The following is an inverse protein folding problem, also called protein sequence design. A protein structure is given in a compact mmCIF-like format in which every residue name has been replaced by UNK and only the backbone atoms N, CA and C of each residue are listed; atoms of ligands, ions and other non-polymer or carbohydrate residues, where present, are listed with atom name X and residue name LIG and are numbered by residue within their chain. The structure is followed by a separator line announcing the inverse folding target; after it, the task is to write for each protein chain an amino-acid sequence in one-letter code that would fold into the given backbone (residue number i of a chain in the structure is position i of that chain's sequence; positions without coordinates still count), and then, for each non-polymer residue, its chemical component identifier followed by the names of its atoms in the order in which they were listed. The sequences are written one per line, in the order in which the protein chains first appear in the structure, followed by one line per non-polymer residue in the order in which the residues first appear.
data_IF_700489925893
#
_entry.id   IF_700489925893
#
_cell.length_a   1.000
_cell.length_b   1.000
_cell.length_c   1.000
_cell.angle_alpha   90.00
_cell.angle_beta   90.00
_cell.angle_gamma   90.00
#
_symmetry.space_group_name_H-M   'P 1'
#
loop_
_entity.id
_entity.type
_entity.pdbx_description
1 polymer ?
#
# COMPACT_ATOMS: atom_id res chain seq x y z
N UNK A 1 -5.09 4.62 33.52
CA UNK A 1 -5.40 4.29 34.85
C UNK A 1 -6.78 3.60 34.85
N UNK A 2 -6.45 2.25 35.01
CA UNK A 2 -7.86 1.17 35.17
C UNK A 2 -7.72 0.81 36.87
N UNK A 3 -9.30 1.11 37.14
CA UNK A 3 -9.37 0.80 38.35
C UNK A 3 -9.99 -1.16 38.17
N UNK A 4 -9.06 -1.93 38.99
CA UNK A 4 -9.11 -3.09 39.22
C UNK A 4 -10.38 -3.59 40.13
N UNK A 5 -11.20 -3.92 39.77
CA UNK A 5 -12.51 -4.09 40.90
C UNK A 5 -12.14 -5.56 41.24
N UNK A 6 -12.75 -5.98 42.26
CA UNK A 6 -12.29 -7.08 42.75
C UNK A 6 -14.37 -7.89 43.24
N UNK A 7 -14.58 -8.79 42.61
CA UNK A 7 -16.29 -9.40 43.14
C UNK A 7 -16.17 -11.02 43.69
N UNK A 8 -16.23 -10.92 44.79
CA UNK A 8 -16.04 -11.97 45.50
C UNK A 8 -17.34 -13.21 45.57
N UNK A 9 -16.94 -14.45 44.65
CA UNK A 9 -17.70 -15.29 44.47
C UNK A 9 -18.28 -15.77 46.20
N UNK A 10 -19.85 -15.55 46.32
CA UNK A 10 -20.39 -16.27 47.59
C UNK A 10 -21.04 -17.22 46.92
N UNK A 11 -21.01 -17.89 48.00
CA UNK A 11 -21.85 -19.27 47.63
C UNK A 11 -23.50 -19.20 47.95
N UNK A 12 -24.14 -19.63 47.10
CA UNK A 12 -25.53 -18.72 47.00
C UNK A 12 -25.76 -17.46 46.62
N UNK A 13 -25.10 -16.77 46.19
CA UNK A 13 -24.96 -15.34 45.67
C UNK A 13 -25.76 -15.33 44.28
N UNK A 14 -25.48 -14.25 43.97
CA UNK A 14 -25.86 -13.39 42.21
C UNK A 14 -24.28 -13.68 41.85
N UNK A 15 -23.65 -13.97 40.69
CA UNK A 15 -22.62 -14.33 39.86
C UNK A 15 -22.23 -12.46 39.57
N UNK A 16 -20.77 -12.45 39.86
CA UNK A 16 -20.53 -11.11 39.75
C UNK A 16 -20.83 -10.78 37.63
N UNK A 17 -20.38 -11.66 37.00
CA UNK A 17 -20.31 -11.80 35.81
C UNK A 17 -21.51 -12.61 35.22
N UNK A 18 -22.84 -12.23 34.70
CA UNK A 18 -24.11 -12.94 34.15
C UNK A 18 -23.67 -12.96 32.58
N UNK A 19 -24.03 -14.59 32.46
CA UNK A 19 -24.28 -14.61 30.72
C UNK A 19 -25.42 -14.39 30.15
N UNK A 20 -25.93 -13.43 29.54
CA UNK A 20 -26.88 -13.01 29.19
C UNK A 20 -27.10 -13.08 27.19
N UNK A 21 -28.14 -14.25 26.95
CA UNK A 21 -28.19 -14.08 25.47
C UNK A 21 -26.64 -14.32 24.82
N UNK A 22 -25.45 -15.11 25.54
CA UNK A 22 -24.56 -15.24 25.11
C UNK A 22 -23.24 -13.88 24.96
N UNK A 23 -24.37 -13.06 25.80
CA UNK A 23 -23.00 -11.71 26.33
C UNK A 23 -22.86 -11.62 27.44
N UNK A 24 -21.89 -11.42 27.79
CA UNK A 24 -21.27 -10.92 28.88
C UNK A 24 -21.38 -9.56 30.27
N UNK A 25 -22.48 -9.79 30.92
CA UNK A 25 -22.96 -8.88 31.45
C UNK A 25 -22.57 -8.63 32.71
N UNK A 26 -22.14 -7.41 33.24
CA UNK A 26 -21.13 -7.20 34.22
C UNK A 26 -21.95 -6.52 35.24
N UNK A 27 -22.52 -6.85 36.58
CA UNK A 27 -23.16 -5.68 37.20
C UNK A 27 -22.27 -5.34 38.77
N UNK A 28 -22.40 -3.42 37.95
CA UNK A 28 -21.43 -2.71 38.81
C UNK A 28 -20.89 -2.75 40.03
N UNK A 29 -22.32 -3.16 40.52
CA UNK A 29 -22.86 -2.52 41.60
C UNK A 29 -21.77 -3.71 42.52
N UNK A 30 -21.90 -4.98 42.30
CA UNK A 30 -20.78 -5.82 42.81
C UNK A 30 -19.65 -5.65 42.69
N UNK A 31 -18.82 -5.14 42.00
CA UNK A 31 -17.21 -4.47 41.56
C UNK A 31 -17.31 -3.15 42.67
N UNK A 32 -17.81 -3.28 43.42
CA UNK A 32 -17.60 -1.95 44.63
C UNK A 32 -16.10 -1.53 45.43
N UNK A 33 -15.52 -3.03 45.51
CA UNK A 33 -14.34 -3.22 46.13
C UNK A 33 -12.88 -2.84 44.75
N UNK A 34 -12.77 -1.73 45.45
CA UNK A 34 -11.11 -1.34 44.64
C UNK A 34 -10.22 -1.92 45.02
N UNK A 35 -9.80 -3.22 43.94
CA UNK A 35 -8.82 -4.06 44.26
C UNK A 35 -7.38 -3.32 44.35
N UNK A 36 -7.03 -2.40 43.23
CA UNK A 36 -6.14 -1.39 43.19
C UNK A 36 -6.00 -0.67 41.58
N UNK A 37 -5.38 -0.74 41.11
CA UNK A 37 -5.00 0.53 39.71
C UNK A 37 -4.32 -0.13 38.92
N UNK A 38 -4.89 -0.56 37.96
CA UNK A 38 -3.75 -1.07 36.66
C UNK A 38 -3.42 0.32 35.83
N UNK A 39 -2.23 0.38 35.83
CA UNK A 39 -1.41 1.48 34.95
C UNK A 39 -1.09 0.73 33.58
N UNK A 40 -2.12 0.54 32.84
CA UNK A 40 -1.97 0.04 31.35
C UNK A 40 -0.79 1.14 30.33
N UNK A 41 -0.16 0.94 29.87
CA UNK A 41 1.14 1.73 29.15
C UNK A 41 1.11 1.15 27.65
N UNK A 42 1.07 1.76 26.82
CA UNK A 42 1.00 1.67 25.45
C UNK A 42 0.01 2.64 24.79
N UNK A 43 -0.37 2.69 23.23
CA UNK A 43 -1.02 3.45 22.24
C UNK A 43 -2.17 2.44 21.46
N UNK A 44 -1.87 1.38 21.57
CA UNK A 44 -2.33 0.21 20.87
C UNK A 44 -3.39 -0.71 21.33
N UNK A 45 -4.48 -0.93 21.05
CA UNK A 45 -5.35 -1.33 21.89
C UNK A 45 -5.97 -2.84 20.89
N UNK A 46 -5.55 -2.75 19.86
CA UNK A 46 -5.89 -3.97 18.73
C UNK A 46 -5.54 -3.44 17.69
N UNK A 47 -5.26 -4.88 16.89
CA UNK A 47 -4.49 -5.21 15.46
C UNK A 47 -4.85 -6.35 14.41
N UNK A 48 -5.41 -5.67 13.89
CA UNK A 48 -5.95 -6.86 12.44
C UNK A 48 -5.86 -6.23 10.79
N UNK A 49 -5.71 -7.60 10.10
CA UNK A 49 -5.87 -7.36 8.91
C UNK A 49 -6.73 -6.22 8.51
N UNK A 50 -6.24 -5.60 7.24
CA UNK A 50 -7.04 -4.46 6.68
C UNK A 50 -8.29 -4.87 5.99
N UNK A 51 -9.74 -5.61 6.17
CA UNK A 51 -10.64 -6.44 5.61
C UNK A 51 -11.43 -4.87 4.98
N UNK A 52 -12.52 -5.92 4.36
CA UNK A 52 -13.55 -4.88 3.45
C UNK A 52 -13.86 -3.70 4.62
N UNK A 53 -14.60 -2.42 3.87
CA UNK A 53 -14.62 -2.58 2.29
C UNK A 53 -13.63 -2.30 1.41
N UNK A 54 -12.39 -2.01 2.26
CA UNK A 54 -11.19 -1.40 1.18
C UNK A 54 -9.97 -2.72 1.77
N UNK A 55 -10.66 -3.60 1.32
CA UNK A 55 -9.40 -4.95 1.59
C UNK A 55 -7.96 -4.67 0.59
N UNK A 56 -7.16 -4.62 1.61
CA UNK A 56 -5.69 -4.50 1.11
C UNK A 56 -4.78 -5.63 1.93
N UNK A 57 -5.03 -6.77 0.93
CA UNK A 57 -4.15 -8.05 1.51
C UNK A 57 -2.40 -7.62 1.68
N UNK A 58 -1.21 -8.23 2.20
CA UNK A 58 -0.34 -8.30 1.93
C UNK A 58 0.65 -8.57 0.69
N UNK A 59 1.32 -8.20 0.31
CA UNK A 59 2.05 -8.40 -0.97
C UNK A 59 3.75 -7.88 -0.68
N UNK A 60 4.05 -8.97 -1.68
CA UNK A 60 5.70 -8.43 -2.09
C UNK A 60 6.09 -7.19 -1.30
N UNK A 61 5.34 -6.17 -1.85
CA UNK A 61 6.30 -5.16 -1.20
C UNK A 61 5.98 -4.09 -0.06
N UNK A 62 4.83 -4.81 0.31
CA UNK A 62 4.50 -3.94 1.53
C UNK A 62 3.09 -5.18 2.23
N UNK A 63 3.54 -5.05 3.26
CA UNK A 63 2.48 -5.52 4.31
C UNK A 63 1.33 -4.34 5.19
N UNK A 64 -0.09 -4.79 5.52
CA UNK A 64 -1.03 -3.89 5.68
C UNK A 64 -1.70 -4.22 7.30
N UNK A 65 -1.76 -3.46 8.40
CA UNK A 65 -2.54 -3.74 9.22
C UNK A 65 -3.43 -2.38 9.56
N UNK A 66 -4.25 -2.86 10.29
CA UNK A 66 -5.43 -1.76 10.74
C UNK A 66 -5.08 -2.09 12.26
N UNK A 67 -5.02 -0.91 13.14
CA UNK A 67 -4.47 -0.87 14.13
C UNK A 67 -5.48 0.44 15.08
N UNK A 68 -5.85 -0.18 16.04
CA UNK A 68 -6.69 0.93 16.94
C UNK A 68 -6.05 1.35 18.32
N UNK A 69 -6.04 2.64 18.29
CA UNK A 69 -5.20 3.10 18.78
C UNK A 69 -5.86 4.25 19.75
N UNK A 70 -5.23 4.42 21.21
CA UNK A 70 -6.80 4.96 22.21
C UNK A 70 -6.18 5.98 22.11
N UNK A 71 -5.06 6.98 22.12
CA UNK A 71 -4.70 8.27 22.16
C UNK A 71 -3.87 8.77 20.61
N UNK A 72 -3.82 9.91 20.18
CA UNK A 72 -3.18 11.10 19.65
C UNK A 72 -2.10 11.26 19.86
N UNK A 73 -1.24 11.62 19.00
CA UNK A 73 0.11 12.02 19.30
C UNK A 73 1.53 11.51 19.61
N UNK A 74 1.31 10.04 18.69
CA UNK A 74 2.25 9.31 19.12
C UNK A 74 2.47 8.18 17.53
N UNK A 75 4.18 8.09 17.46
CA UNK A 75 4.80 7.12 16.21
C UNK A 75 4.72 6.09 16.53
N UNK A 76 3.98 5.30 15.53
CA UNK A 76 3.34 3.76 15.44
C UNK A 76 4.94 3.25 14.78
N UNK A 77 5.51 2.70 15.24
CA UNK A 77 6.78 1.50 14.52
C UNK A 77 5.73 0.17 14.67
N UNK A 78 6.15 -0.47 13.41
CA UNK A 78 5.74 -1.73 12.93
C UNK A 78 7.05 -2.35 12.51
N UNK A 79 6.46 -4.05 12.85
CA UNK A 79 7.53 -4.77 12.22
C UNK A 79 6.55 -6.06 11.65
N UNK A 80 7.37 -6.79 10.30
CA UNK A 80 6.52 -7.85 10.09
C UNK A 80 7.77 -8.99 9.53
N UNK A 81 7.74 -10.13 9.55
CA UNK A 81 8.53 -11.40 9.48
C UNK A 81 7.69 -12.59 8.96
N UNK A 82 8.73 -13.42 8.39
CA UNK A 82 7.93 -14.61 7.83
C UNK A 82 7.77 -15.62 8.30
N UNK A 83 8.32 -15.98 10.03
CA UNK A 83 8.03 -16.72 10.77
C UNK A 83 7.47 -16.05 11.93
N UNK A 84 6.33 -16.99 12.53
CA UNK A 84 6.21 -16.08 14.04
C UNK A 84 7.43 -16.53 14.94
N UNK A 85 7.61 -15.91 16.00
CA UNK A 85 8.79 -15.78 17.05
C UNK A 85 8.46 -17.06 17.88
N UNK A 86 9.60 -17.47 18.78
CA UNK A 86 9.24 -18.78 19.10
C UNK A 86 8.11 -19.21 20.22
N UNK A 87 7.88 -20.75 20.11
CA UNK A 87 7.08 -21.07 21.50
C UNK A 87 7.48 -20.06 22.63
N UNK A 88 6.44 -19.81 23.48
CA UNK A 88 6.90 -19.11 24.58
C UNK A 88 7.68 -17.65 24.41
N UNK A 89 7.91 -17.22 23.76
CA UNK A 89 8.71 -16.10 23.07
C UNK A 89 7.87 -14.83 23.05
N UNK A 90 7.17 -14.29 24.27
CA UNK A 90 6.46 -13.10 24.02
C UNK A 90 7.46 -11.84 23.27
N UNK A 91 7.26 -11.46 22.34
CA UNK A 91 8.04 -10.22 22.31
C UNK A 91 8.50 -9.35 22.56
N UNK A 92 9.50 -8.57 22.95
CA UNK A 92 9.67 -7.43 23.44
C UNK A 92 10.32 -6.00 22.42
N UNK A 93 9.87 -4.44 22.86
CA UNK A 93 10.49 -3.43 21.76
C UNK A 93 11.76 -4.12 21.50
N UNK A 94 12.57 -4.08 22.26
CA UNK A 94 13.99 -4.31 21.84
C UNK A 94 14.56 -5.77 20.80
N UNK A 95 13.59 -6.38 20.78
CA UNK A 95 13.56 -7.91 20.32
C UNK A 95 13.54 -7.12 18.89
N UNK A 96 11.72 -6.86 18.87
CA UNK A 96 11.56 -5.53 16.84
C UNK A 96 12.31 -5.12 16.62
N UNK A 97 13.30 -4.01 17.29
CA UNK A 97 13.54 -2.82 17.00
C UNK A 97 15.40 -3.19 16.60
N UNK A 98 15.80 -4.56 16.78
CA UNK A 98 16.79 -4.78 16.42
C UNK A 98 16.82 -6.51 15.39
N UNK A 99 15.41 -6.83 14.88
CA UNK A 99 15.34 -7.50 14.30
C UNK A 99 15.89 -7.43 12.76
N UNK A 100 15.99 -6.55 12.16
CA UNK A 100 16.78 -6.14 11.11
C UNK A 100 18.19 -6.30 10.93
N UNK A 101 18.98 -6.18 12.27
CA UNK A 101 20.28 -6.66 12.01
C UNK A 101 20.59 -8.52 11.89
N UNK A 102 21.57 -8.30 10.86
CA UNK A 102 22.58 -9.55 10.98
C UNK A 102 22.31 -10.52 12.10
N UNK A 103 22.26 -11.76 12.00
CA UNK A 103 21.90 -12.69 13.15
C UNK A 103 23.41 -12.74 13.76
N UNK A 104 24.37 -12.71 13.07
CA UNK A 104 25.43 -12.70 14.11
C UNK A 104 26.19 -11.53 14.43
N UNK A 105 24.98 -10.43 14.64
CA UNK A 105 25.85 -9.22 15.01
C UNK A 105 26.36 -8.94 16.76
N UNK A 106 27.38 -8.57 16.95
CA UNK A 106 27.67 -8.41 18.31
C UNK A 106 26.87 -8.20 18.87
N UNK A 107 26.09 -6.82 18.61
CA UNK A 107 24.65 -6.21 19.52
C UNK A 107 23.81 -6.67 19.83
N UNK A 108 23.47 -8.05 19.10
CA UNK A 108 22.05 -8.76 19.49
C UNK A 108 22.29 -9.81 20.96
N UNK A 109 21.90 -9.49 21.78
CA UNK A 109 21.54 -10.36 22.88
C UNK A 109 21.04 -12.18 22.22
N UNK A 110 21.29 -13.20 23.16
CA UNK A 110 20.85 -14.44 23.24
C UNK A 110 19.56 -14.60 22.67
N UNK A 111 18.70 -13.37 23.27
CA UNK A 111 17.55 -13.49 23.15
C UNK A 111 16.57 -13.06 22.47
N UNK A 112 17.21 -11.89 21.87
CA UNK A 112 17.44 -10.82 20.09
C UNK A 112 17.36 -11.92 18.74
N UNK A 113 18.64 -12.82 19.43
CA UNK A 113 19.03 -13.98 18.44
C UNK A 113 17.74 -14.83 17.94
N UNK A 114 17.15 -14.93 18.76
CA UNK A 114 15.83 -16.33 18.07
C UNK A 114 14.32 -15.52 18.25
N UNK A 115 14.92 -14.30 18.28
CA UNK A 115 13.63 -13.36 17.18
C UNK A 115 13.67 -13.45 15.85
N UNK A 116 12.23 -13.64 15.15
CA UNK A 116 12.55 -13.80 13.66
C UNK A 116 13.37 -12.49 12.62
N UNK A 117 13.98 -13.30 11.44
CA UNK A 117 14.62 -11.49 10.97
C UNK A 117 13.26 -10.59 10.30
N UNK A 118 13.61 -9.39 10.06
CA UNK A 118 12.45 -8.81 9.92
C UNK A 118 12.64 -9.02 8.22
N UNK A 119 11.29 -8.85 7.82
CA UNK A 119 11.14 -8.62 6.41
C UNK A 119 10.93 -7.28 5.82
N UNK A 120 10.50 -6.38 7.01
CA UNK A 120 10.00 -4.89 7.26
C UNK A 120 9.94 -4.48 8.63
N UNK A 121 10.57 -3.15 8.65
CA UNK A 121 10.31 -2.54 9.92
C UNK A 121 10.34 -1.37 9.17
N UNK A 122 9.14 -0.86 9.50
CA UNK A 122 8.65 0.76 9.72
C UNK A 122 8.26 1.63 10.63
N UNK A 123 8.44 3.42 11.17
CA UNK A 123 7.94 4.15 11.65
C UNK A 123 6.83 4.87 10.86
N UNK A 124 6.05 5.16 10.73
CA UNK A 124 4.72 6.01 10.36
C UNK A 124 5.41 7.58 10.62
N UNK A 125 5.72 7.94 9.16
CA UNK A 125 6.36 9.36 9.34
C UNK A 125 5.13 10.51 10.19
N UNK A 126 4.27 10.75 10.38
CA UNK A 126 3.31 11.19 10.98
C UNK A 126 2.89 10.55 12.27
N UNK A 127 2.51 11.55 13.19
CA UNK A 127 2.36 10.95 14.45
C UNK A 127 0.13 10.27 14.23
N UNK A 128 0.29 9.82 14.98
CA UNK A 128 -1.31 9.70 15.13
C UNK A 128 -1.90 10.75 15.39
N UNK A 129 -3.07 11.48 14.77
CA UNK A 129 -3.32 12.42 14.39
C UNK A 129 -4.97 12.57 15.26
N UNK A 130 -5.55 11.63 15.53
CA UNK A 130 -6.43 10.99 16.08
C UNK A 130 -6.77 10.29 16.75
N UNK A 131 -7.24 9.87 18.10
CA UNK A 131 -7.47 7.85 18.57
C UNK A 131 -8.66 7.51 17.43
N UNK A 132 -8.67 6.32 17.46
CA UNK A 132 -9.22 5.24 16.46
C UNK A 132 -8.39 4.59 15.56
N UNK A 133 -9.02 4.20 14.61
CA UNK A 133 -8.69 3.34 13.71
C UNK A 133 -7.60 4.14 12.48
N UNK A 134 -6.15 3.44 12.96
CA UNK A 134 -4.78 3.97 11.91
C UNK A 134 -4.36 3.09 11.47
N UNK A 135 -4.63 2.96 9.68
CA UNK A 135 -3.70 1.84 9.02
C UNK A 135 -2.35 2.31 8.82
N UNK A 136 -1.59 1.24 9.32
CA UNK A 136 -0.11 0.91 9.09
C UNK A 136 0.67 -0.03 7.58
N UNK A 137 1.31 0.87 7.00
CA UNK A 137 2.07 -0.06 5.86
C UNK A 137 3.41 -0.01 6.46
N UNK A 138 3.83 -1.12 6.06
CA UNK A 138 5.66 -1.57 6.22
C UNK A 138 6.12 -2.18 4.79
N UNK A 139 6.75 -0.97 4.34
CA UNK A 139 7.64 -1.66 3.40
C UNK A 139 8.25 -2.78 3.44
N UNK A 140 8.70 -3.54 2.44
CA UNK A 140 9.05 -5.49 2.55
C UNK A 140 10.03 -5.47 1.94
N UNK A 141 11.37 -5.80 2.00
CA UNK A 141 12.31 -6.18 1.73
C UNK A 141 12.70 -7.45 1.16
N UNK A 142 11.50 -8.49 0.49
CA UNK A 142 11.29 -9.71 -0.71
C UNK A 142 12.18 -9.70 -1.64
N UNK A 143 12.86 -10.92 -1.63
CA UNK A 143 12.96 -11.62 -2.96
C UNK A 143 12.34 -12.22 -4.07
N UNK A 144 12.37 -12.02 -5.62
CA UNK A 144 11.04 -13.16 -5.67
C UNK A 144 11.24 -14.79 -5.61
N UNK A 145 12.14 -15.05 -5.03
CA UNK A 145 12.63 -16.45 -4.80
C UNK A 145 12.05 -16.75 -3.90
N UNK A 146 12.14 -15.97 -2.00
CA UNK A 146 11.85 -15.77 -0.93
C UNK A 146 9.88 -15.77 -1.15
N UNK A 147 9.28 -14.58 -1.98
CA UNK A 147 7.84 -14.46 -1.79
C UNK A 147 7.06 -15.84 -2.11
N UNK A 148 7.70 -16.76 -3.00
CA UNK A 148 6.89 -17.83 -3.89
C UNK A 148 6.51 -19.26 -2.71
N UNK A 149 7.72 -18.84 -1.42
CA UNK A 149 7.20 -19.51 -0.48
C UNK A 149 6.72 -19.14 1.03
N UNK A 150 6.43 -17.89 0.83
CA UNK A 150 5.22 -17.50 1.77
C UNK A 150 3.75 -17.18 1.55
N UNK A 151 3.22 -18.07 2.94
CA UNK A 151 1.66 -17.85 2.63
C UNK A 151 0.71 -16.69 3.77
N UNK A 152 1.92 -16.60 4.61
CA UNK A 152 1.04 -15.42 5.26
C UNK A 152 2.60 -14.98 6.47
N UNK A 153 2.38 -13.56 6.88
CA UNK A 153 3.30 -13.12 7.72
C UNK A 153 2.71 -12.56 8.63
N UNK A 154 3.76 -12.11 9.68
CA UNK A 154 3.60 -11.81 11.11
C UNK A 154 3.96 -10.33 11.82
N UNK A 155 2.98 -9.92 12.07
CA UNK A 155 3.25 -8.57 12.30
C UNK A 155 2.78 -7.93 13.58
N UNK A 156 3.78 -7.37 14.11
CA UNK A 156 3.77 -6.48 15.86
C UNK A 156 3.91 -4.83 15.51
N UNK A 157 3.23 -4.28 16.31
CA UNK A 157 3.28 -2.65 16.49
C UNK A 157 3.57 -2.28 17.61
N UNK A 158 3.99 -1.13 18.08
CA UNK A 158 4.47 -0.87 19.28
C UNK A 158 4.19 0.83 19.15
N UNK A 159 4.37 1.86 20.16
CA UNK A 159 4.44 3.35 19.73
C UNK A 159 6.28 3.39 20.67
N UNK A 160 6.95 4.30 20.39
CA UNK A 160 7.83 4.61 20.93
C UNK A 160 8.29 4.83 21.89
N UNK A 161 7.33 6.10 21.84
CA UNK A 161 7.96 7.06 22.66
C UNK A 161 7.06 6.31 24.43
N UNK A 162 5.78 5.44 24.05
CA UNK A 162 5.02 4.83 25.70
C UNK A 162 5.28 3.28 25.74
N UNK A 163 6.70 3.06 25.24
CA UNK A 163 7.31 1.79 25.32
C UNK A 163 8.13 1.73 26.18
N UNK A 164 8.37 1.84 27.54
CA UNK A 164 9.47 2.01 28.37
C UNK A 164 10.00 0.74 29.13
N UNK A 165 8.83 0.16 29.36
CA UNK A 165 9.53 -1.47 29.66
C UNK A 165 9.39 -2.18 29.01
N UNK A 166 9.58 -1.88 27.33
CA UNK A 166 9.99 -3.07 25.98
C UNK A 166 8.87 -3.89 26.41
N UNK A 167 7.70 -3.56 26.53
CA UNK A 167 6.96 -4.53 26.65
C UNK A 167 5.59 -4.38 26.36
N UNK A 168 5.32 -3.40 25.02
CA UNK A 168 4.35 -2.74 24.92
C UNK A 168 3.71 -3.14 23.25
N UNK A 169 4.20 -4.06 22.95
CA UNK A 169 4.31 -4.87 21.61
C UNK A 169 2.90 -5.62 21.58
N UNK A 170 2.16 -5.07 20.70
CA UNK A 170 0.81 -5.78 19.84
C UNK A 170 0.58 -6.07 18.46
N UNK A 171 0.15 -7.41 18.43
CA UNK A 171 -0.23 -8.10 19.53
C UNK A 171 0.61 -8.93 20.69
N UNK A 172 0.43 -8.42 22.23
CA UNK A 172 0.92 -9.20 23.22
C UNK A 172 1.74 -11.12 22.62
N UNK A 173 1.29 -11.23 21.92
CA UNK A 173 1.98 -12.96 21.53
C UNK A 173 2.77 -13.15 20.93
N UNK A 174 3.47 -14.76 20.78
CA UNK A 174 4.82 -15.13 20.05
C UNK A 174 4.41 -15.09 18.63
N UNK A 175 2.49 -15.06 18.11
CA UNK A 175 2.51 -15.61 16.65
C UNK A 175 2.19 -13.75 16.07
N UNK A 176 1.93 -12.65 16.62
CA UNK A 176 2.21 -11.39 16.43
C UNK A 176 0.06 -11.98 15.60
N UNK A 177 0.25 -10.25 14.64
CA UNK A 177 -1.43 -10.83 13.87
C UNK A 177 -0.91 -11.47 12.48
N UNK A 178 -1.40 -12.44 12.40
CA UNK A 178 -1.25 -12.92 10.89
C UNK A 178 -1.84 -12.10 9.65
N UNK A 179 -1.12 -11.69 8.74
CA UNK A 179 -1.35 -11.41 7.43
C UNK A 179 -1.59 -12.15 6.59
N UNK A 180 -2.60 -12.20 5.69
CA UNK A 180 -2.38 -13.59 4.53
C UNK A 180 -1.66 -12.69 3.42
N UNK A 181 -0.76 -13.51 2.74
CA UNK A 181 0.45 -13.30 1.42
C UNK A 181 -0.20 -13.52 0.58
N UNK A 182 -0.20 -12.68 -0.55
CA UNK A 182 -0.69 -12.82 -2.07
C UNK A 182 0.73 -12.23 -2.84
N UNK A 183 0.31 -12.63 -4.17
CA UNK A 183 1.05 -12.59 -5.24
C UNK A 183 1.15 -11.47 -5.65
N UNK A 184 0.51 -10.52 -5.40
CA UNK A 184 0.70 -8.80 -5.82
C UNK A 184 -0.01 -8.75 -7.15
N UNK A 185 0.98 -7.87 -7.80
CA UNK A 185 0.69 -7.81 -9.64
C UNK A 185 1.28 -9.50 -10.16
N UNK A 186 0.52 -9.69 -11.46
CA UNK A 186 0.40 -10.73 -12.18
C UNK A 186 2.44 -10.63 -12.83
N UNK A 187 2.47 -9.25 -13.20
CA UNK A 187 3.43 -8.88 -14.04
C UNK A 187 3.92 -7.54 -13.79
N UNK A 188 5.01 -7.06 -13.79
CA UNK A 188 5.97 -6.02 -13.66
C UNK A 188 6.06 -5.23 -14.74
N UNK A 189 6.44 -5.80 -16.47
CA UNK A 189 6.80 -5.84 -17.48
C UNK A 189 5.72 -5.78 -18.70
N UNK A 190 4.48 -4.92 -18.53
CA UNK A 190 3.74 -4.75 -19.28
C UNK A 190 4.27 -3.54 -20.44
N UNK A 191 4.00 -3.59 -21.66
CA UNK A 191 3.97 -3.02 -22.65
C UNK A 191 2.67 -2.18 -22.99
N UNK A 192 2.95 -0.82 -23.31
CA UNK A 192 1.66 -0.12 -24.06
C UNK A 192 2.04 0.61 -25.13
N UNK A 193 0.89 0.89 -26.04
CA UNK A 193 1.63 1.89 -26.96
C UNK A 193 0.35 2.25 -27.45
N UNK A 194 0.12 3.71 -28.01
CA UNK A 194 -0.90 4.68 -27.90
C UNK A 194 -0.13 5.91 -28.91
N UNK A 195 -0.85 6.50 -29.88
CA UNK A 195 -0.62 7.50 -30.53
C UNK A 195 -0.90 9.08 -29.58
N UNK A 196 -0.35 9.60 -29.83
CA UNK A 196 -0.10 11.28 -29.30
C UNK A 196 -1.34 12.00 -29.25
N UNK A 197 -1.62 12.21 -28.30
CA UNK A 197 -2.75 13.01 -27.50
C UNK A 197 -4.56 11.66 -28.02
N UNK A 198 -4.57 11.02 -28.14
CA UNK A 198 -5.58 9.76 -28.55
C UNK A 198 -5.72 8.97 -26.83
N UNK A 199 -6.80 9.46 -26.72
CA UNK A 199 -6.88 8.82 -25.14
C UNK A 199 -6.99 7.18 -25.15
N UNK A 200 -6.25 6.59 -24.48
CA UNK A 200 -5.91 4.87 -24.22
C UNK A 200 -6.59 4.55 -22.81
N UNK A 201 -6.27 3.39 -22.66
CA UNK A 201 -5.98 2.61 -21.27
C UNK A 201 -5.20 1.98 -21.15
N UNK A 202 -4.55 1.97 -19.78
CA UNK A 202 -3.62 1.13 -18.63
C UNK A 202 -3.86 0.22 -18.02
N UNK A 203 -3.71 -1.22 -18.44
CA UNK A 203 -4.35 -2.20 -17.80
C UNK A 203 -3.11 -2.80 -16.94
N UNK A 204 -3.24 -3.56 -16.03
CA UNK A 204 -2.17 -3.92 -14.72
C UNK A 204 -3.13 -5.09 -14.31
N UNK A 205 -2.46 -5.98 -14.65
CA UNK A 205 -3.09 -7.92 -14.70
C UNK A 205 -2.29 -7.57 -12.65
N UNK A 206 -3.59 -8.99 -12.00
CA UNK A 206 -3.65 -8.98 -11.02
C UNK A 206 -3.50 -10.52 -10.47
N UNK A 207 -2.84 -11.09 -9.51
CA UNK A 207 -2.85 -12.37 -9.31
C UNK A 207 -3.98 -12.64 -9.14
N UNK A 208 -4.73 -13.97 -8.86
CA UNK A 208 -5.16 -14.32 -8.61
C UNK A 208 -6.04 -14.70 -7.32
N UNK A 209 -4.78 -14.43 -6.24
CA UNK A 209 -5.35 -14.28 -4.76
C UNK A 209 -5.08 -12.99 -4.59
N UNK A 210 -4.99 -12.15 -5.43
CA UNK A 210 -4.85 -10.43 -4.81
C UNK A 210 -5.89 -9.86 -5.41
N UNK A 211 -6.74 -9.57 -4.12
CA UNK A 211 -8.04 -8.51 -3.76
C UNK A 211 -7.74 -7.44 -3.33
N UNK A 212 -7.27 -6.18 -4.15
CA UNK A 212 -7.39 -4.95 -3.33
C UNK A 212 -8.63 -3.99 -3.69
N UNK A 213 -8.52 -3.50 -2.95
CA UNK A 213 -9.60 -2.23 -2.75
C UNK A 213 -9.36 -0.97 -3.83
N UNK A 214 -10.40 -0.18 -4.89
CA UNK A 214 -10.10 0.73 -5.49
C UNK A 214 -9.00 2.18 -5.12
N UNK A 215 -9.79 1.89 -4.37
CA UNK A 215 -8.92 2.96 -3.11
C UNK A 215 -7.40 3.79 -3.07
N UNK A 216 -7.02 2.08 -3.13
CA UNK A 216 -5.67 2.26 -3.07
C UNK A 216 -4.88 2.33 -4.16
N UNK A 217 -4.85 1.71 -5.15
CA UNK A 217 -4.15 1.38 -6.41
C UNK A 217 -4.10 2.76 -7.05
N UNK A 218 -2.62 3.63 -7.37
CA UNK A 218 -2.43 4.53 -8.32
C UNK A 218 -1.23 3.89 -9.39
N UNK A 219 -1.59 5.02 -10.21
CA UNK A 219 -0.39 4.97 -11.28
C UNK A 219 0.40 6.20 -11.89
N UNK A 220 1.45 6.26 -12.17
CA UNK A 220 1.75 7.74 -12.64
C UNK A 220 2.55 7.51 -13.97
N UNK A 221 2.79 7.97 -14.98
CA UNK A 221 3.90 8.12 -16.25
C UNK A 221 5.19 9.49 -16.07
N UNK A 222 6.31 8.54 -16.51
CA UNK A 222 7.78 9.23 -15.86
C UNK A 222 7.76 8.91 -17.32
N UNK A 223 8.96 10.04 -17.15
CA UNK A 223 10.20 9.85 -18.38
C UNK A 223 10.84 8.53 -18.85
N UNK A 224 10.93 8.31 -19.52
CA UNK A 224 12.24 7.09 -20.52
C UNK A 224 13.20 7.17 -19.18
N UNK A 225 13.80 6.63 -18.44
CA UNK A 225 14.74 5.76 -17.76
C UNK A 225 14.92 6.56 -16.40
N UNK A 226 13.82 7.23 -16.08
CA UNK A 226 13.59 8.10 -14.80
C UNK A 226 12.92 7.03 -14.14
N UNK A 227 13.84 7.01 -12.93
CA UNK A 227 13.05 6.52 -11.20
C UNK A 227 11.94 6.47 -10.94
N UNK A 228 10.87 5.48 -10.66
CA UNK A 228 9.97 5.59 -9.88
C UNK A 228 9.66 6.33 -8.41
N UNK A 229 10.50 6.65 -7.87
CA UNK A 229 11.10 7.07 -6.31
C UNK A 229 11.23 8.49 -6.40
N UNK A 230 11.82 9.01 -7.60
CA UNK A 230 12.39 10.33 -7.79
C UNK A 230 11.29 11.27 -9.18
N UNK A 231 10.70 10.25 -9.67
CA UNK A 231 9.90 11.83 -10.88
C UNK A 231 8.68 11.62 -10.69
N UNK A 232 8.39 13.28 -10.97
CA UNK A 232 7.49 13.38 -11.61
C UNK A 232 6.57 13.10 -12.47
N UNK A 233 4.83 13.75 -12.18
CA UNK A 233 4.47 13.20 -13.69
C UNK A 233 5.03 13.77 -15.03
N UNK A 234 5.00 13.76 -16.17
CA UNK A 234 5.32 13.81 -17.20
C UNK A 234 4.66 14.83 -17.67
N UNK A 235 4.85 16.30 -18.17
CA UNK A 235 3.91 17.23 -19.13
C UNK A 235 3.12 16.69 -20.25
N UNK A 236 1.65 17.26 -20.16
CA UNK A 236 1.30 16.64 -21.33
C UNK A 236 0.87 15.36 -21.13
N UNK A 237 0.61 14.31 -20.24
CA UNK A 237 0.09 13.02 -19.49
C UNK A 237 -1.14 14.14 -19.07
N UNK A 238 -2.67 13.76 -19.81
CA UNK A 238 -4.07 13.81 -19.65
C UNK A 238 -4.87 12.65 -18.53
N UNK A 239 -5.65 12.46 -17.64
CA UNK A 239 -6.30 11.07 -17.41
C UNK A 239 -5.99 10.88 -15.94
N UNK A 240 -4.79 11.24 -15.87
CA UNK A 240 -3.79 11.00 -14.60
C UNK A 240 -3.54 12.20 -13.95
N UNK A 241 -3.54 12.70 -13.17
CA UNK A 241 -3.15 13.88 -12.24
C UNK A 241 -2.22 13.56 -10.67
N UNK A 242 -1.43 13.85 -10.72
CA UNK A 242 -0.33 13.78 -9.27
C UNK A 242 -0.38 15.65 -8.55
N UNK A 243 -0.31 15.10 -7.76
CA UNK A 243 0.48 16.28 -6.97
C UNK A 243 1.88 16.73 -7.01
N UNK A 244 2.00 18.02 -7.09
CA UNK A 244 3.51 18.15 -6.93
C UNK A 244 4.67 17.83 -6.10
N UNK A 245 4.81 15.91 -6.04
CA UNK A 245 5.39 15.79 -4.96
C UNK A 245 5.93 14.49 -6.33
N UNK A 246 7.34 13.88 -6.11
CA UNK A 246 7.81 12.45 -6.56
C UNK A 246 7.00 11.71 -5.86
N UNK A 247 6.25 11.89 -4.14
CA UNK A 247 6.19 10.73 -3.65
C UNK A 247 4.45 11.04 -4.11
N UNK A 248 3.87 12.11 -4.43
CA UNK A 248 2.26 12.62 -4.45
C UNK A 248 1.66 11.21 -4.84
N UNK A 249 0.34 11.26 -4.06
CA UNK A 249 -0.75 10.24 -4.64
C UNK A 249 -0.83 10.88 -6.15
N UNK A 250 -1.61 10.18 -7.11
CA UNK A 250 -2.18 10.62 -8.00
C UNK A 250 -3.50 10.23 -8.31
N UNK A 251 -4.52 10.71 -8.85
CA UNK A 251 -5.72 10.58 -9.26
C UNK A 251 -5.79 10.41 -10.85
N UNK A 252 -7.52 9.48 -11.29
CA UNK A 252 -8.27 8.97 -10.15
C UNK A 252 -7.68 7.35 -9.99
N UNK A 253 -8.26 6.66 -9.07
CA UNK A 253 -7.92 5.42 -8.91
C UNK A 253 -8.35 4.58 -10.25
N UNK A 254 -8.31 3.14 -10.35
CA UNK A 254 -8.62 2.46 -11.17
C UNK A 254 -10.13 2.05 -11.31
N UNK A 255 -10.44 1.56 -12.34
CA UNK A 255 -11.66 0.74 -12.27
C UNK A 255 -10.97 -0.80 -11.84
N UNK A 256 -11.62 -1.72 -11.32
CA UNK A 256 -11.77 -3.17 -11.28
C UNK A 256 -12.22 -3.72 -12.11
N UNK A 257 -12.05 -4.91 -12.80
CA UNK A 257 -12.78 -5.33 -13.70
C UNK A 257 -12.08 -7.02 -13.72
N UNK A 258 -13.11 -7.91 -14.20
CA UNK A 258 -12.59 -9.38 -14.13
C UNK A 258 -13.13 -9.78 -15.40
N UNK A 259 -12.00 -9.63 -16.71
CA UNK A 259 -11.75 -10.30 -18.01
C UNK A 259 -11.89 -11.31 -17.95
N UNK A 260 -12.87 -12.14 -18.22
CA UNK A 260 -12.53 -13.56 -19.17
C UNK A 260 -12.37 -13.63 -20.07
N UNK A 261 -11.72 -14.32 -20.51
CA UNK A 261 -10.89 -14.70 -21.71
C UNK A 261 -10.82 -16.76 -21.61
N UNK A 262 -10.20 -16.79 -22.84
CA UNK A 262 -10.44 -18.21 -23.33
C UNK A 262 -9.20 -18.69 -21.74
N UNK A 263 -8.71 -18.18 -21.63
CA UNK A 263 -7.65 -19.21 -20.92
C UNK A 263 -7.86 -18.44 -19.10
N UNK A 264 -8.82 -18.25 -19.24
CA UNK A 264 -9.33 -18.25 -18.13
C UNK A 264 -9.90 -16.96 -17.06
N UNK A 265 -10.11 -16.36 -16.14
CA UNK A 265 -10.59 -15.24 -15.49
C UNK A 265 -9.15 -14.47 -15.19
N UNK A 266 -9.19 -13.66 -15.50
CA UNK A 266 -7.59 -12.46 -15.14
C UNK A 266 -8.84 -11.36 -14.67
N UNK A 267 -8.27 -10.50 -13.51
CA UNK A 267 -8.74 -9.19 -12.94
C UNK A 267 -7.53 -8.26 -13.07
N UNK A 268 -8.11 -7.09 -13.48
CA UNK A 268 -6.93 -6.67 -14.00
C UNK A 268 -7.72 -4.86 -13.00
N UNK A 269 -6.52 -4.24 -12.79
CA UNK A 269 -6.87 -2.97 -12.63
C UNK A 269 -6.73 -2.25 -13.93
N UNK A 270 -8.17 -1.02 -14.15
CA UNK A 270 -8.11 -0.14 -15.65
C UNK A 270 -7.90 1.27 -15.25
N UNK A 271 -7.34 1.98 -15.86
CA UNK A 271 -7.39 3.64 -16.17
C UNK A 271 -7.19 3.95 -17.16
N UNK A 272 -8.55 4.50 -17.54
CA UNK A 272 -9.16 4.32 -18.72
C UNK A 272 -9.07 6.31 -19.17
N UNK A 273 -9.04 6.87 -20.39
CA UNK A 273 -8.57 7.70 -20.58
C UNK A 273 -7.89 8.78 -20.10
N UNK A 274 -6.86 8.17 -20.31
CA UNK A 274 -5.35 8.38 -20.25
C UNK A 274 -4.82 9.43 -21.93
N UNK A 275 -4.14 10.23 -22.05
CA UNK A 275 -3.39 10.68 -23.18
C UNK A 275 -2.25 11.17 -22.63
N UNK A 276 -1.10 10.87 -24.07
CA UNK A 276 0.04 11.69 -23.75
C UNK A 276 -0.01 12.42 -24.66
N UNK A 277 0.41 13.68 -24.52
CA UNK A 277 0.87 15.05 -25.90
C UNK A 277 1.71 14.37 -26.23
N UNK A 278 2.85 14.15 -26.06
CA UNK A 278 4.50 13.97 -26.67
C UNK A 278 4.66 12.67 -26.92
N UNK A 279 5.03 13.08 -28.09
CA UNK A 279 5.66 11.33 -28.86
C UNK A 279 6.87 10.94 -27.89
N UNK A 280 7.42 9.79 -27.71
CA UNK A 280 8.44 9.20 -27.05
C UNK A 280 8.11 7.82 -26.18
N UNK A 281 9.11 7.14 -25.38
CA UNK A 281 9.06 6.49 -24.79
C UNK A 281 8.99 6.91 -23.37
N UNK A 282 8.16 6.41 -22.30
CA UNK A 282 7.45 6.41 -21.04
C UNK A 282 7.78 5.50 -19.80
N UNK A 283 8.30 5.50 -18.74
CA UNK A 283 7.98 4.97 -17.80
C UNK A 283 6.22 4.41 -17.11
N UNK A 284 5.87 3.54 -16.85
CA UNK A 284 4.14 3.42 -15.94
C UNK A 284 4.96 3.09 -14.59
N UNK A 285 5.15 3.53 -13.47
CA UNK A 285 4.93 3.45 -12.50
C UNK A 285 3.85 3.25 -11.86
N UNK A 286 3.50 2.28 -10.83
CA UNK A 286 2.50 1.92 -9.64
C UNK A 286 2.63 1.82 -8.40
N UNK A 287 1.71 2.18 -7.89
CA UNK A 287 1.52 2.48 -6.21
C UNK A 287 0.41 1.48 -5.44
N UNK A 288 0.48 0.52 -4.89
CA UNK A 288 -0.82 -0.39 -3.90
C UNK A 288 -0.94 0.53 -3.06
N UNK A 289 -0.33 1.26 -2.22
CA UNK A 289 -0.94 1.80 -0.79
C UNK A 289 0.15 3.47 -0.89
N UNK A 290 -0.58 4.18 -0.28
CA UNK A 290 -0.61 5.80 0.37
C UNK A 290 -0.80 5.86 1.98
N UNK A 291 -0.42 7.08 2.09
CA UNK A 291 -0.45 7.25 3.15
C UNK A 291 -0.53 8.85 3.10
N UNK A 292 -2.24 8.99 3.19
CA UNK A 292 -2.87 10.19 3.27
C UNK A 292 -2.67 10.83 1.81
N UNK A 293 -1.87 11.62 1.13
CA UNK A 293 -0.76 12.06 -0.20
C UNK A 293 -0.24 11.62 -0.34
N UNK A 294 0.66 10.55 -0.05
CA UNK A 294 1.91 9.94 -0.51
C UNK A 294 1.98 8.97 -0.81
N UNK A 295 2.54 8.30 -2.13
CA UNK A 295 2.65 6.76 -2.22
C UNK A 295 3.54 6.15 -1.17
N UNK A 296 3.52 4.92 -1.12
CA UNK A 296 4.25 4.23 -0.02
C UNK A 296 5.92 3.75 -0.68
N UNK A 297 5.39 3.49 -2.08
CA UNK A 297 6.38 2.97 -2.91
C UNK A 297 5.51 2.99 -4.40
N UNK A 298 6.75 3.76 -5.06
CA UNK A 298 6.38 3.55 -6.45
C UNK A 298 7.06 2.95 -7.10
N UNK A 299 6.67 1.43 -7.60
CA UNK A 299 7.48 0.61 -8.26
C UNK A 299 7.47 0.53 -9.84
N UNK A 300 8.09 0.38 -10.75
CA UNK A 300 7.70 0.18 -12.44
C UNK A 300 6.90 -1.05 -12.89
N UNK A 301 6.48 -0.70 -13.17
CA UNK A 301 5.26 -2.02 -13.69
C UNK A 301 5.36 -2.22 -15.23
N UNK A 302 6.22 -1.51 -16.08
CA UNK A 302 6.07 -1.23 -17.62
C UNK A 302 6.55 0.03 -17.91
N UNK A 303 6.53 0.01 -19.71
CA UNK A 303 6.64 0.63 -20.50
C UNK A 303 5.54 1.52 -21.25
N UNK A 304 5.68 2.87 -21.65
CA UNK A 304 4.36 3.57 -22.58
C UNK A 304 5.04 3.90 -23.68
N UNK A 305 4.92 3.57 -25.11
CA UNK A 305 5.18 4.02 -25.93
C UNK A 305 4.43 5.30 -27.03
N UNK A 306 4.07 5.79 -27.33
CA UNK A 306 3.72 7.37 -27.82
C UNK A 306 4.19 7.57 -29.21
N UNK A 307 3.24 6.66 -30.20
CA UNK A 307 3.75 7.15 -31.98
C UNK A 307 2.87 8.65 -32.29
N UNK A 308 3.24 9.05 -33.06
CA UNK A 308 2.83 10.08 -33.89
C UNK A 308 3.58 11.20 -34.53
N UNK A 309 3.05 12.30 -34.35
CA UNK A 309 3.68 14.09 -35.02
C UNK A 309 4.85 14.27 -33.79
N UNK A 310 5.90 14.56 -33.42
CA UNK A 310 6.69 15.28 -32.72
C UNK A 310 5.74 16.39 -31.90
N UNK A 311 5.59 16.72 -33.26
CA UNK A 311 4.68 18.49 -32.66
C UNK A 311 3.13 18.78 -32.92
N UNK A 312 2.61 17.57 -32.77
CA UNK A 312 0.95 17.04 -32.75
C UNK A 312 0.20 18.82 -31.75
N UNK A 313 -0.19 19.62 -32.83
CA UNK A 313 -0.95 20.18 -32.38
C UNK A 313 -0.23 21.58 -31.75
N UNK A 314 1.16 21.80 -32.14
CA UNK A 314 2.10 22.88 -32.26
C UNK A 314 2.58 23.38 -33.58
N UNK A 315 2.57 23.00 -34.43
CA UNK A 315 2.84 22.93 -35.91
C UNK A 315 2.14 24.00 -36.24
N UNK A 316 2.49 25.43 -37.19
CA UNK A 316 1.49 25.74 -38.46
C UNK A 316 2.36 25.48 -39.61
N UNK A 317 1.18 25.07 -40.87
CA UNK A 317 2.06 25.36 -41.82
C UNK A 317 1.07 26.21 -42.79
N UNK A 318 1.93 27.09 -43.42
CA UNK A 318 1.50 28.01 -44.57
C UNK A 318 1.36 27.26 -46.05
N UNK A 319 0.63 27.61 -46.85
CA UNK A 319 0.48 27.82 -48.23
C UNK A 319 -0.46 28.52 -48.96
N UNK A 320 -0.05 28.87 -50.29
CA UNK A 320 -1.12 29.61 -51.32
C UNK A 320 -2.27 28.71 -51.82
N UNK A 321 -3.58 29.38 -51.71
CA UNK A 321 -4.73 28.65 -52.21
C UNK A 321 -4.62 28.78 -53.23
N UNK A 322 -4.30 27.38 -54.05
CA UNK A 322 -4.29 26.77 -55.54
C UNK A 322 -3.01 26.14 -55.84
N UNK A 323 -1.56 26.76 -54.54
CA UNK A 323 -0.75 26.14 -55.42
C UNK A 323 -0.46 25.28 -54.50
N UNK A 324 0.47 24.05 -55.49
CA UNK A 324 1.15 22.90 -54.65
C UNK A 324 1.77 23.26 -53.05
N UNK A 325 2.02 22.47 -52.38
CA UNK A 325 2.58 22.63 -51.48
C UNK A 325 3.13 21.22 -50.54
N UNK A 326 4.46 21.23 -50.13
CA UNK A 326 4.39 20.06 -49.11
C UNK A 326 4.64 20.04 -47.50
N UNK A 327 3.87 19.28 -46.88
CA UNK A 327 3.63 18.89 -45.25
C UNK A 327 4.86 17.89 -45.02
N UNK A 328 6.12 18.39 -44.36
CA UNK A 328 6.62 17.45 -43.95
C UNK A 328 6.01 17.20 -42.66
N UNK A 329 5.97 15.96 -42.05
CA UNK A 329 5.43 15.11 -40.83
C UNK A 329 6.63 14.31 -40.52
N UNK A 330 6.91 15.15 -39.33
CA UNK A 330 8.50 14.27 -38.03
C UNK A 330 7.78 13.30 -37.32
N UNK A 331 7.53 12.30 -36.80
CA UNK A 331 7.57 11.79 -36.17
C UNK A 331 8.18 9.88 -35.75
N UNK A 332 7.60 9.48 -35.15
CA UNK A 332 7.93 8.34 -34.37
C UNK A 332 6.61 6.93 -34.39
N UNK A 333 6.75 6.09 -35.22
CA UNK A 333 6.08 4.67 -35.52
C UNK A 333 4.93 5.05 -36.77
N UNK A 334 5.92 6.35 -37.55
CA UNK A 334 5.19 6.68 -38.48
C UNK A 334 5.02 5.73 -39.48
N UNK A 335 3.87 5.21 -40.71
CA UNK A 335 3.99 4.15 -41.53
C UNK A 335 3.22 4.38 -43.19
N UNK A 336 3.88 4.38 -44.52
CA UNK A 336 3.20 4.29 -44.99
C UNK A 336 1.51 4.13 -45.27
N UNK A 337 1.06 3.55 -44.64
CA UNK A 337 -0.49 3.25 -44.20
C UNK A 337 -0.92 4.92 -43.86
N UNK A 338 -0.32 5.89 -43.16
CA UNK A 338 -1.23 6.95 -42.07
C UNK A 338 -1.23 7.97 -43.35
N UNK A 339 -2.81 8.61 -43.29
CA UNK A 339 -3.36 9.55 -43.87
C UNK A 339 -3.07 11.11 -43.10
N UNK A 340 -3.07 11.94 -44.22
CA UNK A 340 -3.20 13.66 -43.40
C UNK A 340 -4.95 13.92 -43.92
N UNK A 341 -5.24 14.69 -43.33
CA UNK A 341 -6.46 15.22 -43.61
C UNK A 341 -6.40 16.86 -43.33
N UNK A 342 -6.67 17.40 -44.06
CA UNK A 342 -7.62 19.08 -43.59
C UNK A 342 -8.75 19.07 -43.26
N UNK A 343 -8.99 19.44 -42.19
CA UNK A 343 -10.08 19.90 -41.93
C UNK A 343 -10.55 21.38 -41.45
N UNK A 344 -11.11 22.13 -41.82
CA UNK A 344 -12.04 23.57 -41.58
C UNK A 344 -11.60 23.34 -40.10
N UNK A 345 -10.83 24.83 -39.64
CA UNK A 345 -11.35 25.32 -38.43
C UNK A 345 -12.69 25.62 -37.82
N UNK A 346 -12.99 24.38 -37.24
CA UNK A 346 -14.78 24.91 -36.61
C UNK A 346 -13.84 25.75 -35.61
N UNK A 347 -14.75 27.13 -35.64
CA UNK A 347 -14.84 28.38 -34.92
C UNK A 347 -16.19 28.45 -34.24
#
# INVERSE_FOLDING_TARGET
RYRLCYCAYLRGGTPCLQTVNGDVVVTPERFMHEAGTLEVTGAITAMREVLAPSRLPSAPFAASAELDTFMPGVYLTCVVTRDQAPRNFLPQMSDVKNCSLPRHARELSERQRLFPRCLGLFTMPDVVKTAGKVRVHVPLSISPSEAMGIRQLHMWCFASELCANDRCIMPASNTGTVLPFTHGLKRTDDRWTATVGTPFSIRVKLADDFAIGKEWPRIKIVEQGAVCDQALQVPGVSGVTCMDSALAKCEPGPMSALSTGILGNSRELIWANVAVARVGEYGVCYCDRHWDKACLLWMRVGSLRINGPHNAGSVSYWGNPGMPFEVAVQGSGLQRGDRLRIVPNSG
#
